data_IF_621460928020
#
_entry.id   IF_621460928020
#
_cell.length_a   1.000
_cell.length_b   1.000
_cell.length_c   1.000
_cell.angle_alpha   90.00
_cell.angle_beta   90.00
_cell.angle_gamma   90.00
#
_symmetry.space_group_name_H-M   'P 1'
#
loop_
_entity.id
_entity.type
_entity.pdbx_description
1 polymer ?
#
# COMPACT_ATOMS: atom_id res chain seq x y z
N UNK A 1 5.46 -1.48 -10.11
CA UNK A 1 6.04 -0.64 -9.46
C UNK A 1 4.81 0.50 -10.23
N UNK A 2 4.12 0.41 -11.14
CA UNK A 2 2.92 1.07 -12.06
C UNK A 2 2.25 2.00 -10.49
N UNK A 3 1.16 0.83 -10.21
CA UNK A 3 0.93 0.36 -8.85
C UNK A 3 1.03 1.49 -7.56
N UNK A 4 2.45 1.74 -7.30
CA UNK A 4 3.23 2.36 -5.96
C UNK A 4 3.00 3.54 -6.42
N UNK A 5 2.89 4.11 -7.73
CA UNK A 5 2.72 5.52 -8.61
C UNK A 5 1.04 6.19 -7.91
N UNK A 6 0.39 4.89 -8.54
CA UNK A 6 -0.99 5.00 -8.85
C UNK A 6 -1.55 5.09 -7.24
N UNK A 7 -1.16 4.55 -5.91
CA UNK A 7 -1.63 4.57 -4.79
C UNK A 7 -0.81 6.31 -4.15
N UNK A 8 0.37 6.55 -4.34
CA UNK A 8 0.86 7.98 -4.16
C UNK A 8 0.17 8.82 -4.74
N UNK A 9 -0.86 8.95 -5.83
CA UNK A 9 -1.93 9.89 -6.17
C UNK A 9 -3.16 9.53 -5.71
N UNK A 10 -3.28 8.58 -5.36
CA UNK A 10 -4.69 8.48 -4.42
C UNK A 10 -4.59 9.05 -3.34
N UNK A 11 -3.63 8.46 -2.76
CA UNK A 11 -3.10 9.35 -1.10
C UNK A 11 -3.39 10.91 -1.34
N UNK A 12 -2.41 11.58 -1.98
CA UNK A 12 -2.29 13.17 -2.28
C UNK A 12 -3.50 13.27 -2.75
N UNK A 13 -4.84 12.66 -3.55
CA UNK A 13 -5.74 13.46 -4.07
C UNK A 13 -6.63 13.18 -2.82
N UNK A 14 -6.80 12.49 -1.56
CA UNK A 14 -7.52 12.12 -0.51
C UNK A 14 -7.02 12.89 0.06
N UNK A 15 -5.21 13.62 0.56
CA UNK A 15 -4.92 14.38 1.47
C UNK A 15 -5.47 15.59 1.26
N UNK A 16 -5.07 16.06 0.34
CA UNK A 16 -5.62 17.61 -0.62
C UNK A 16 -7.56 17.89 -0.54
N UNK A 17 -7.73 16.74 -0.25
CA UNK A 17 -9.30 16.58 -0.06
C UNK A 17 -9.90 16.64 1.45
N UNK A 18 -9.26 16.41 2.67
CA UNK A 18 -9.25 16.02 3.72
C UNK A 18 -9.85 17.15 4.25
N UNK A 19 -10.19 18.40 4.25
CA UNK A 19 -11.17 19.64 4.73
C UNK A 19 -12.30 19.00 4.53
N UNK A 20 -12.27 18.54 3.52
CA UNK A 20 -13.99 18.22 2.65
C UNK A 20 -14.37 16.88 3.17
N UNK A 21 -16.06 16.36 3.07
CA UNK A 21 -16.23 15.11 2.88
C UNK A 21 -15.52 14.37 1.59
N UNK A 22 -14.16 13.54 1.73
CA UNK A 22 -13.77 12.83 0.76
C UNK A 22 -14.98 12.34 -0.45
N UNK A 23 -14.98 13.06 -1.73
CA UNK A 23 -16.27 12.23 -2.95
C UNK A 23 -16.08 10.46 -2.50
N UNK A 24 -16.88 10.17 -2.75
CA UNK A 24 -17.23 8.43 -2.68
C UNK A 24 -16.62 7.83 -3.65
N UNK A 25 -15.82 8.63 -4.87
CA UNK A 25 -14.76 8.19 -5.47
C UNK A 25 -13.80 8.05 -5.27
N UNK A 26 -12.93 9.32 -4.49
CA UNK A 26 -11.44 9.36 -4.30
C UNK A 26 -10.75 8.18 -3.05
N UNK A 27 -12.39 7.82 -1.94
CA UNK A 27 -12.44 6.53 -1.38
C UNK A 27 -12.28 5.43 -1.91
N UNK A 28 -13.17 5.22 -2.98
CA UNK A 28 -13.23 4.22 -3.73
C UNK A 28 -11.89 3.68 -4.70
N UNK A 29 -11.21 4.73 -5.08
CA UNK A 29 -10.11 4.83 -6.16
C UNK A 29 -8.56 4.57 -4.93
N UNK A 30 -9.18 5.36 -3.07
CA UNK A 30 -8.03 4.81 -3.14
C UNK A 30 -8.03 3.52 -1.95
N UNK A 31 -9.34 2.65 -2.10
CA UNK A 31 -9.21 0.98 -1.84
C UNK A 31 -8.83 0.06 -3.23
N UNK A 32 -9.08 0.96 -4.24
CA UNK A 32 -8.73 -0.23 -5.27
C UNK A 32 -7.33 -0.40 -5.54
N UNK A 33 -6.33 0.94 -5.38
CA UNK A 33 -4.96 1.14 -5.12
C UNK A 33 -4.11 0.48 -4.18
N UNK A 34 -4.92 0.02 -3.09
CA UNK A 34 -4.10 -0.15 -2.02
C UNK A 34 -4.39 -2.09 -2.25
N UNK A 35 -5.89 -2.61 -3.08
CA UNK A 35 -5.71 -3.93 -3.40
C UNK A 35 -4.77 -4.40 -4.25
N UNK A 36 -4.17 -3.25 -5.52
CA UNK A 36 -3.63 -3.66 -6.53
C UNK A 36 -2.21 -3.25 -6.34
N UNK A 37 -1.63 -2.93 -4.97
CA UNK A 37 -0.31 -3.11 -4.40
C UNK A 37 -0.52 -4.35 -3.58
N UNK A 38 -1.09 -4.76 -3.21
CA UNK A 38 -1.38 -6.11 -2.17
C UNK A 38 -1.08 -7.08 -3.19
N UNK A 39 -2.03 -7.21 -4.44
CA UNK A 39 -1.88 -8.23 -5.26
C UNK A 39 -0.83 -8.46 -5.76
N UNK A 40 0.04 -7.01 -6.41
CA UNK A 40 1.66 -6.94 -6.91
C UNK A 40 2.64 -7.27 -5.34
N UNK A 41 2.08 -7.29 -4.50
CA UNK A 41 3.13 -7.50 -3.77
C UNK A 41 2.88 -9.46 -3.33
N UNK A 42 1.58 -9.66 -3.42
CA UNK A 42 1.82 -11.19 -3.27
C UNK A 42 2.18 -12.00 -4.46
N UNK A 43 2.15 -11.43 -5.88
CA UNK A 43 2.70 -11.61 -6.61
C UNK A 43 4.21 -11.65 -6.76
N UNK A 44 4.89 -11.46 -6.23
CA UNK A 44 6.52 -10.89 -5.69
C UNK A 44 6.80 -11.60 -4.86
N UNK A 45 6.37 -12.23 -3.80
CA UNK A 45 6.28 -13.15 -2.97
C UNK A 45 6.41 -14.50 -2.92
N UNK A 46 5.36 -14.91 -4.84
CA UNK A 46 5.23 -16.25 -4.96
C UNK A 46 6.38 -16.21 -5.79
N UNK A 47 6.76 -14.97 -6.83
CA UNK A 47 7.73 -14.98 -8.03
C UNK A 47 8.65 -15.53 -7.52
N UNK A 48 9.20 -15.24 -6.04
CA UNK A 48 10.23 -15.68 -5.38
C UNK A 48 10.53 -16.23 -3.72
N UNK A 49 9.51 -16.76 -3.91
CA UNK A 49 9.73 -18.21 -3.07
C UNK A 49 9.57 -16.99 -1.45
N UNK A 50 8.99 -15.98 -1.70
CA UNK A 50 9.30 -15.42 -0.15
C UNK A 50 7.87 -15.64 0.38
N UNK A 51 8.17 -16.24 2.05
CA UNK A 51 6.96 -16.63 2.92
C UNK A 51 6.71 -15.48 3.78
N UNK A 52 5.03 -15.27 3.95
CA UNK A 52 5.08 -14.19 4.90
C UNK A 52 5.52 -13.97 6.32
N UNK A 53 6.48 -15.27 6.87
CA UNK A 53 6.39 -15.10 8.21
C UNK A 53 8.01 -14.40 7.82
N UNK A 54 8.43 -15.09 7.16
CA UNK A 54 9.95 -13.92 6.58
C UNK A 54 9.96 -12.48 6.51
N UNK A 55 8.51 -12.17 5.84
CA UNK A 55 8.11 -10.65 5.66
C UNK A 55 8.08 -9.97 6.94
N UNK A 56 7.47 -10.54 7.75
CA UNK A 56 7.20 -10.39 9.42
C UNK A 56 8.19 -10.04 9.80
N UNK A 57 9.02 -11.09 9.89
CA UNK A 57 9.85 -11.41 11.17
C UNK A 57 11.59 -10.13 10.75
N UNK A 58 11.24 -10.03 9.42
CA UNK A 58 11.93 -8.47 9.08
C UNK A 58 11.27 -6.93 9.11
N UNK A 59 9.71 -7.19 8.93
CA UNK A 59 9.16 -5.85 9.87
C UNK A 59 9.30 -5.51 11.24
N UNK A 60 9.51 -6.67 12.19
CA UNK A 60 9.42 -6.54 13.75
C UNK A 60 11.33 -5.85 13.66
N UNK A 61 12.21 -6.22 13.50
CA UNK A 61 13.18 -6.45 13.15
C UNK A 61 13.43 -4.42 12.90
N UNK A 62 12.95 -3.93 11.79
CA UNK A 62 12.86 -2.32 11.53
C UNK A 62 12.17 -1.97 11.87
N UNK A 63 11.10 -2.08 12.82
CA UNK A 63 10.33 -1.44 13.81
C UNK A 63 10.88 -1.35 14.90
N UNK A 64 11.74 -2.21 15.77
CA UNK A 64 12.47 -2.16 16.59
C UNK A 64 14.15 -0.85 16.50
N UNK A 65 14.36 -0.72 15.53
CA UNK A 65 15.32 0.44 14.87
C UNK A 65 15.12 1.87 14.82
N UNK A 66 13.53 2.47 14.47
CA UNK A 66 12.71 3.14 14.34
C UNK A 66 12.29 3.73 15.88
N UNK A 67 12.36 3.35 16.62
CA UNK A 67 11.84 3.30 18.11
C UNK A 67 13.03 4.32 18.45
#
# INVERSE_FOLDING_TARGET
MEELAELIQAVNKMLRYADRPAEPEYYANLIEEIADVEIMLYQLKVMFNIDDDQVFAFKVEKAKREQ
#
